data_IF_155933321370
#
_entry.id   IF_155933321370
#
_cell.length_a   1.000
_cell.length_b   1.000
_cell.length_c   1.000
_cell.angle_alpha   90.00
_cell.angle_beta   90.00
_cell.angle_gamma   90.00
#
_symmetry.space_group_name_H-M   'P 1'
#
loop_
_entity.id
_entity.type
_entity.pdbx_description
1 polymer ?
#
# COMPACT_ATOMS: atom_id res chain seq x y z
N UNK A 1 -6.16 -22.49 4.28
CA UNK A 1 -4.65 -22.48 4.22
C UNK A 1 -4.44 -22.53 2.73
N UNK A 2 -4.48 -23.69 1.52
CA UNK A 2 -4.41 -23.26 0.28
C UNK A 2 -4.99 -22.35 -0.54
N UNK A 3 -6.31 -22.14 -0.18
CA UNK A 3 -7.03 -21.15 -1.02
C UNK A 3 -6.42 -19.67 -1.07
N UNK A 4 -6.37 -19.22 0.39
CA UNK A 4 -5.69 -18.07 0.64
C UNK A 4 -4.36 -17.65 -0.38
N UNK A 5 -3.12 -18.40 -0.10
CA UNK A 5 -2.01 -18.59 -0.60
C UNK A 5 -2.03 -18.54 -2.26
N UNK A 6 -3.63 -19.16 -2.72
CA UNK A 6 -3.48 -18.81 -4.42
C UNK A 6 -4.16 -17.34 -4.20
N UNK A 7 -4.47 -16.71 -3.80
CA UNK A 7 -5.29 -15.33 -3.86
C UNK A 7 -3.43 -14.53 -3.42
N UNK A 8 -3.28 -14.84 -2.66
CA UNK A 8 -1.91 -13.62 -2.68
C UNK A 8 -0.94 -13.02 -3.69
N UNK A 9 -1.23 -13.63 -4.95
CA UNK A 9 -0.87 -12.99 -6.24
C UNK A 9 -1.53 -11.80 -6.80
N UNK A 10 -3.04 -12.52 -6.82
CA UNK A 10 -4.03 -10.91 -6.84
C UNK A 10 -4.22 -9.97 -5.92
N UNK A 11 -3.57 -9.76 -4.24
CA UNK A 11 -3.67 -8.91 -3.76
C UNK A 11 -2.46 -8.51 -3.49
N UNK A 12 -1.66 -8.77 -4.28
CA UNK A 12 -0.45 -8.00 -4.44
C UNK A 12 -0.08 -7.70 -6.05
N UNK A 13 -0.87 -7.86 -6.92
CA UNK A 13 -1.45 -7.01 -8.37
C UNK A 13 -2.11 -5.73 -7.50
N UNK A 14 -2.84 -5.67 -6.68
CA UNK A 14 -4.37 -4.56 -6.74
C UNK A 14 -3.02 -3.60 -6.58
N UNK A 15 -2.11 -3.08 -5.54
CA UNK A 15 -1.63 -1.63 -5.51
C UNK A 15 -0.24 -1.69 -6.40
N UNK A 16 -0.15 -2.63 -7.64
CA UNK A 16 0.82 -2.38 -9.08
C UNK A 16 -0.26 -1.76 -10.04
N UNK A 17 -1.20 -1.81 -9.78
CA UNK A 17 -2.19 -1.42 -11.24
C UNK A 17 -2.08 0.42 -11.38
N UNK A 18 -1.96 1.16 -10.63
CA UNK A 18 -1.47 2.18 -10.27
C UNK A 18 0.11 2.63 -11.06
N UNK A 19 0.86 2.42 -10.72
CA UNK A 19 2.46 2.02 -11.01
C UNK A 19 2.86 1.36 -12.48
N UNK A 20 1.75 0.76 -13.38
CA UNK A 20 1.88 0.75 -14.33
C UNK A 20 1.30 1.10 -15.36
N UNK A 21 -0.23 2.35 -14.81
CA UNK A 21 -0.87 3.39 -15.11
C UNK A 21 0.39 4.60 -15.63
N UNK A 22 1.13 5.09 -14.53
CA UNK A 22 2.04 6.10 -14.39
C UNK A 22 3.30 5.95 -15.61
N UNK A 23 3.91 4.17 -15.64
CA UNK A 23 5.01 3.92 -16.74
C UNK A 23 4.62 3.95 -18.25
N UNK A 24 3.15 4.24 -18.11
CA UNK A 24 2.82 4.32 -20.16
C UNK A 24 1.97 6.08 -20.11
N UNK A 25 1.15 6.15 -19.26
CA UNK A 25 1.36 7.82 -18.92
C UNK A 25 1.86 8.23 -17.64
N UNK A 26 3.30 9.46 -18.12
CA UNK A 26 3.79 10.20 -16.72
C UNK A 26 2.69 11.16 -16.69
N UNK A 27 1.92 11.26 -15.80
CA UNK A 27 0.92 12.11 -15.53
C UNK A 27 1.86 13.09 -14.10
N UNK A 28 1.60 14.03 -14.46
CA UNK A 28 2.37 15.19 -13.41
C UNK A 28 1.79 15.12 -11.98
N UNK A 29 2.70 14.85 -11.08
CA UNK A 29 2.25 14.39 -10.04
C UNK A 29 1.28 15.73 -9.20
N UNK A 30 0.14 15.21 -8.40
CA UNK A 30 -0.92 15.71 -7.85
C UNK A 30 -1.06 15.60 -6.35
N UNK A 31 -1.33 16.47 -5.38
CA UNK A 31 -1.00 16.46 -3.71
C UNK A 31 -2.05 14.54 -3.49
N UNK A 32 -2.46 14.67 -4.58
CA UNK A 32 -4.17 13.58 -4.21
C UNK A 32 -3.20 12.05 -4.29
N UNK A 33 -1.87 12.14 -4.95
CA UNK A 33 -1.42 10.76 -5.07
C UNK A 33 -0.68 10.55 -3.64
N UNK A 34 -0.44 11.30 -3.26
CA UNK A 34 0.23 11.76 -1.84
C UNK A 34 -0.34 10.49 -0.79
N UNK A 35 -1.86 10.23 -1.29
CA UNK A 35 -2.68 9.65 -0.27
C UNK A 35 -2.92 8.06 -0.67
N UNK A 36 -1.71 7.93 -1.69
CA UNK A 36 -2.10 6.22 -2.17
C UNK A 36 -0.16 5.57 -1.86
N UNK A 37 -0.10 5.08 -1.09
CA UNK A 37 1.33 4.18 -0.67
C UNK A 37 2.19 4.26 -1.60
N UNK A 38 1.32 3.05 -2.47
CA UNK A 38 2.73 2.49 -3.36
C UNK A 38 2.62 3.83 -4.68
N UNK A 39 1.69 4.19 -4.76
CA UNK A 39 1.80 5.37 -6.05
C UNK A 39 2.65 6.50 -5.51
N UNK A 40 2.59 7.07 -4.40
CA UNK A 40 3.45 8.35 -3.79
C UNK A 40 4.76 8.15 -3.78
N UNK A 41 5.49 6.99 -3.11
CA UNK A 41 6.36 6.41 -3.18
C UNK A 41 6.97 6.44 -4.68
N UNK A 42 6.40 5.68 -5.97
CA UNK A 42 6.72 5.65 -7.31
C UNK A 42 6.88 7.32 -7.84
N UNK A 43 6.35 8.21 -7.38
CA UNK A 43 6.22 9.70 -7.77
C UNK A 43 7.76 10.25 -7.21
N UNK A 44 7.57 9.85 -5.87
CA UNK A 44 8.30 10.79 -5.23
C UNK A 44 9.67 10.08 -5.66
N UNK A 45 10.17 8.62 -6.02
CA UNK A 45 11.67 8.20 -6.47
C UNK A 45 11.43 9.09 -7.35
N UNK A 46 11.17 8.90 -8.36
CA UNK A 46 10.99 9.56 -9.80
C UNK A 46 11.02 11.29 -9.77
N UNK A 47 10.53 12.13 -8.93
CA UNK A 47 10.75 13.54 -8.75
C UNK A 47 12.02 13.77 -8.10
N UNK A 48 12.41 12.75 -7.20
CA UNK A 48 14.03 12.92 -6.53
C UNK A 48 15.41 12.51 -7.92
N UNK A 49 14.70 11.33 -8.32
CA UNK A 49 16.09 11.32 -9.36
C UNK A 49 16.09 11.89 -10.77
N UNK A 50 14.76 13.23 -11.03
CA UNK A 50 14.66 14.18 -11.87
C UNK A 50 15.37 15.04 -11.35
N UNK A 51 15.36 15.45 -10.31
CA UNK A 51 16.40 16.66 -9.34
C UNK A 51 15.20 17.67 -9.00
N UNK A 52 13.73 17.34 -9.08
CA UNK A 52 12.92 18.04 -8.85
C UNK A 52 12.78 18.55 -7.28
N UNK A 53 12.01 19.94 -7.25
CA UNK A 53 11.93 20.34 -5.76
C UNK A 53 10.58 20.08 -5.26
N UNK A 54 10.81 18.51 -4.52
CA UNK A 54 9.48 18.32 -3.99
C UNK A 54 8.87 19.15 -2.54
N UNK A 55 7.84 19.44 -2.07
CA UNK A 55 7.07 19.85 -0.71
C UNK A 55 7.77 19.13 0.15
N UNK A 56 8.30 19.30 1.18
CA UNK A 56 8.16 18.79 2.48
C UNK A 56 6.99 18.31 2.71
N UNK A 57 6.03 18.57 2.64
CA UNK A 57 4.58 18.53 2.95
C UNK A 57 3.77 17.03 1.94
N UNK A 58 4.48 16.91 0.92
CA UNK A 58 4.15 15.75 0.16
C UNK A 58 5.31 14.33 0.82
N UNK A 59 6.16 14.63 1.30
CA UNK A 59 6.96 13.29 2.01
C UNK A 59 6.23 12.90 3.16
N UNK A 60 5.41 13.78 4.19
CA UNK A 60 4.97 13.45 5.69
C UNK A 60 3.44 13.18 4.78
N UNK A 61 3.06 13.46 3.60
CA UNK A 61 1.54 12.66 3.28
C UNK A 61 1.64 11.07 3.01
N UNK A 62 2.89 11.32 2.26
CA UNK A 62 3.09 9.97 1.60
C UNK A 62 3.57 8.55 3.04
N UNK A 63 4.41 9.43 3.61
CA UNK A 63 4.30 8.16 5.20
C UNK A 63 3.51 8.39 5.88
N UNK A 64 2.63 9.70 5.88
CA UNK A 64 1.25 9.31 7.48
C UNK A 64 0.65 8.36 6.48
N UNK A 65 0.42 8.84 5.05
CA UNK A 65 -0.71 7.43 4.59
C UNK A 65 -0.40 6.39 4.66
N UNK A 66 0.74 5.82 4.27
CA UNK A 66 1.25 4.52 4.14
C UNK A 66 1.38 3.90 5.68
N UNK A 67 1.89 4.74 6.72
CA UNK A 67 1.97 4.01 8.48
C UNK A 67 0.55 3.79 8.68
N UNK A 68 -0.14 4.89 8.63
CA UNK A 68 -1.43 4.93 8.63
C UNK A 68 -2.78 4.04 8.20
N UNK A 69 -2.47 3.42 6.83
CA UNK A 69 -3.22 2.29 6.26
C UNK A 69 -2.41 1.23 6.84
N UNK A 70 -1.13 1.01 6.93
CA UNK A 70 -0.10 -0.48 7.76
C UNK A 70 -0.73 -0.23 8.64
N UNK A 71 -0.96 0.51 9.61
CA UNK A 71 -1.34 0.27 11.24
C UNK A 71 -2.75 -0.38 11.44
N UNK A 72 -3.96 0.53 10.01
CA UNK A 72 -5.30 -0.18 10.05
C UNK A 72 -5.64 -1.34 9.92
N UNK A 73 -4.41 -1.76 9.04
CA UNK A 73 -4.36 -3.34 8.56
C UNK A 73 -4.18 -4.44 9.60
N UNK A 74 -3.11 -3.90 10.56
CA UNK A 74 -2.38 -4.69 11.28
C UNK A 74 -3.17 -4.88 12.46
N UNK A 75 -4.25 -3.36 12.62
CA UNK A 75 -5.07 -3.49 13.51
C UNK A 75 -6.22 -4.45 13.61
N UNK A 76 -6.89 -4.79 12.15
CA UNK A 76 -7.90 -4.96 11.60
C UNK A 76 -6.92 -6.87 11.87
N UNK A 77 -5.96 -7.22 11.45
CA UNK A 77 -5.26 -8.28 11.30
C UNK A 77 -5.43 -8.92 13.07
N UNK A 78 -5.23 -7.86 13.90
CA UNK A 78 -4.95 -8.27 15.15
C UNK A 78 -6.42 -9.22 15.51
N UNK A 79 -7.38 -7.62 15.46
CA UNK A 79 -8.59 -8.82 16.11
C UNK A 79 -9.39 -9.60 15.01
N UNK A 80 -8.78 -9.87 13.56
CA UNK A 80 -9.16 -11.07 13.55
C UNK A 80 -8.00 -12.58 14.05
N UNK A 81 -6.68 -11.96 14.79
CA UNK A 81 -5.98 -13.19 14.94
C UNK A 81 -6.49 -13.53 16.21
N UNK A 82 -7.03 -13.06 17.45
CA UNK A 82 -7.36 -12.49 18.63
C UNK A 82 -8.76 -13.44 18.66
N UNK A 83 -9.75 -13.91 17.47
CA UNK A 83 -10.81 -14.71 18.01
C UNK A 83 -10.19 -16.04 18.18
N UNK A 84 -10.71 -16.60 19.58
CA UNK A 84 -10.62 -18.01 19.55
C UNK A 84 -10.73 -18.90 19.16
N UNK A 85 -9.76 -19.34 18.33
CA UNK A 85 -10.58 -20.57 17.27
C UNK A 85 -10.93 -21.59 18.41
N UNK A 86 -12.09 -22.06 18.27
CA UNK A 86 -13.04 -22.94 18.92
C UNK A 86 -12.23 -24.18 17.97
N UNK A 87 -11.32 -25.03 18.87
CA UNK A 87 -10.66 -26.25 18.10
C UNK A 87 -11.37 -27.30 18.42
N UNK A 88 -12.81 -27.50 17.92
CA UNK A 88 -13.30 -28.36 18.32
C UNK A 88 -12.69 -29.62 17.95
N UNK A 89 -12.86 -30.43 19.39
CA UNK A 89 -11.57 -31.54 19.20
C UNK A 89 -12.06 -32.58 18.45
N UNK A 90 -10.77 -33.54 18.68
CA UNK A 90 -10.53 -35.46 18.30
C UNK A 90 -12.18 -35.97 17.71
N UNK A 91 -12.16 -36.49 16.43
CA UNK A 91 -12.21 -38.08 16.20
C UNK A 91 -11.35 -38.21 15.17
#
# INVERSE_FOLDING_TARGET
FREANSYMGLVTLIPMIPSFYLMINPVKAEIWMMAVPLLSQNILIHELIRGEQVPLTWYLLAAGTTLGLGLVLAAIAATLYNRPRVIFTSE
#
